data_IF_564761088460
#
_entry.id   IF_564761088460
#
_cell.length_a   1.000
_cell.length_b   1.000
_cell.length_c   1.000
_cell.angle_alpha   90.00
_cell.angle_beta   90.00
_cell.angle_gamma   90.00
#
_symmetry.space_group_name_H-M   'P 1'
#
loop_
_entity.id
_entity.type
_entity.pdbx_description
1 polymer ?
#
# COMPACT_ATOMS: atom_id res chain seq x y z
N UNK A 1 7.82 20.76 -6.25
CA UNK A 1 7.61 19.75 -6.70
C UNK A 1 7.49 18.67 -5.54
N UNK A 2 6.30 17.76 -5.16
CA UNK A 2 6.29 16.98 -4.17
C UNK A 2 6.25 15.95 -4.15
N UNK A 3 6.78 14.93 -2.99
CA UNK A 3 6.56 13.32 -3.79
C UNK A 3 5.30 13.00 -3.26
N UNK A 4 4.95 11.99 -3.74
CA UNK A 4 3.39 11.29 -3.62
C UNK A 4 3.67 9.89 -3.43
N UNK A 5 3.30 9.30 -2.59
CA UNK A 5 3.00 7.88 -1.87
C UNK A 5 1.42 6.91 -1.89
N UNK A 6 1.75 5.87 -2.01
CA UNK A 6 0.70 5.43 -2.14
C UNK A 6 0.65 4.19 -0.63
N UNK A 7 -0.40 4.64 0.24
CA UNK A 7 -0.26 3.50 1.10
C UNK A 7 -1.83 2.81 1.18
N UNK A 8 -1.45 1.51 1.04
CA UNK A 8 -2.64 1.05 0.38
C UNK A 8 -2.55 -0.01 1.47
N UNK A 9 -3.72 -0.59 2.27
CA UNK A 9 -3.91 -1.79 3.23
C UNK A 9 -5.40 -2.90 2.77
N UNK A 10 -4.78 -4.02 3.03
CA UNK A 10 -6.06 -4.63 2.30
C UNK A 10 -7.33 -4.76 3.55
N UNK A 11 -7.99 -4.37 4.33
CA UNK A 11 -8.19 -4.33 5.25
C UNK A 11 -8.32 -2.73 6.09
N UNK A 12 -9.83 -1.97 6.57
CA UNK A 12 -9.81 -1.27 7.55
C UNK A 12 -9.30 -0.97 8.70
N UNK A 13 -9.41 -2.41 9.44
CA UNK A 13 -8.84 -3.10 10.44
C UNK A 13 -7.14 -2.81 10.71
N UNK A 14 -6.36 -3.20 9.59
CA UNK A 14 -4.81 -2.53 9.57
C UNK A 14 -4.56 -1.26 9.62
N UNK A 15 -4.95 -0.36 9.58
CA UNK A 15 -5.47 1.16 10.19
C UNK A 15 -4.23 1.89 10.86
N UNK A 16 -4.83 1.42 11.50
CA UNK A 16 -3.88 1.71 12.84
C UNK A 16 -2.33 1.17 12.97
N UNK A 17 -2.19 0.01 12.12
CA UNK A 17 -1.08 -0.81 12.28
C UNK A 17 0.07 0.33 10.94
N UNK A 18 -0.68 0.27 10.30
CA UNK A 18 -0.25 1.26 8.90
C UNK A 18 0.06 2.57 9.40
N UNK A 19 -0.68 3.63 10.06
CA UNK A 19 -0.75 4.67 9.99
C UNK A 19 1.12 5.46 10.56
N UNK A 20 1.92 4.74 11.17
CA UNK A 20 2.85 4.88 11.35
C UNK A 20 3.28 5.43 10.23
N UNK A 21 3.03 4.54 8.60
CA UNK A 21 3.84 4.95 7.51
C UNK A 21 3.20 6.39 7.28
N UNK A 22 1.86 6.39 6.84
CA UNK A 22 1.97 8.02 6.44
C UNK A 22 2.07 8.78 7.20
N UNK A 23 1.95 8.64 8.91
CA UNK A 23 2.64 9.65 9.67
C UNK A 23 4.29 9.93 9.49
N UNK A 24 4.73 9.02 8.91
CA UNK A 24 6.35 9.35 8.92
C UNK A 24 6.73 10.04 7.15
N UNK A 25 5.98 9.62 6.18
CA UNK A 25 6.12 10.33 4.89
C UNK A 25 5.54 11.89 5.11
N UNK A 26 4.63 11.96 5.99
CA UNK A 26 4.05 13.87 6.17
C UNK A 26 5.24 14.22 6.84
N UNK A 27 6.16 13.89 7.67
CA UNK A 27 6.78 14.43 9.01
C UNK A 27 8.15 15.01 7.79
N UNK A 28 8.43 14.28 6.43
CA UNK A 28 9.73 14.47 5.62
C UNK A 28 8.52 15.14 4.57
N UNK A 29 7.51 15.97 4.92
CA UNK A 29 7.01 16.82 3.27
C UNK A 29 6.65 15.44 2.59
N UNK A 30 6.39 14.41 2.47
CA UNK A 30 5.95 13.66 1.42
C UNK A 30 4.59 13.62 1.71
N UNK A 31 3.88 13.59 0.59
CA UNK A 31 1.91 13.51 0.46
C UNK A 31 1.62 11.83 0.61
N UNK A 32 1.08 11.45 1.75
CA UNK A 32 1.11 10.00 1.56
C UNK A 32 -0.73 9.60 1.17
N UNK A 33 -0.92 9.15 0.41
CA UNK A 33 -2.77 8.74 -0.08
C UNK A 33 -2.38 7.73 0.38
N UNK A 34 -3.70 7.51 1.10
CA UNK A 34 -3.67 5.76 1.96
C UNK A 34 -5.07 5.39 1.25
N UNK A 35 -5.15 4.37 0.88
CA UNK A 35 -6.07 3.81 0.66
C UNK A 35 -6.30 2.37 1.27
N UNK A 36 -8.02 1.47 1.32
CA UNK A 36 -8.11 0.46 1.35
C UNK A 36 -8.70 -0.20 0.59
N UNK A 37 -7.58 -1.37 0.23
CA UNK A 37 -7.94 -1.89 -1.30
C UNK A 37 -7.07 -3.40 -0.96
N UNK A 38 -8.20 -4.37 -1.23
CA UNK A 38 -7.50 -6.00 -0.94
C UNK A 38 -7.19 -6.53 -2.30
N UNK A 39 -6.13 -7.57 -2.18
CA UNK A 39 -5.73 -8.63 -3.52
C UNK A 39 -6.46 -9.31 -3.77
N UNK A 40 -7.70 -9.56 -2.51
CA UNK A 40 -8.37 -11.15 -2.55
C UNK A 40 -9.68 -10.17 -2.45
N UNK A 41 -10.12 -9.27 -2.33
CA UNK A 41 -11.64 -9.38 -2.46
C UNK A 41 -11.86 -7.96 -3.83
N UNK A 42 -10.90 -7.54 -3.99
CA UNK A 42 -11.37 -6.50 -5.02
C UNK A 42 -9.65 -6.48 -5.70
N UNK A 43 -9.41 -7.75 -6.14
CA UNK A 43 -7.71 -7.79 -7.32
C UNK A 43 -8.04 -6.93 -8.39
N UNK A 44 -8.82 -6.38 -8.94
CA UNK A 44 -9.11 -5.56 -10.45
C UNK A 44 -8.63 -4.28 -10.01
N UNK A 45 -9.70 -3.97 -9.00
CA UNK A 45 -9.06 -2.18 -8.33
C UNK A 45 -7.56 -2.19 -7.83
N UNK A 46 -7.31 -3.20 -7.22
CA UNK A 46 -5.84 -3.23 -7.21
C UNK A 46 -4.76 -3.13 -8.59
N UNK A 47 -4.91 -3.94 -9.08
CA UNK A 47 -4.19 -4.04 -10.48
C UNK A 47 -4.62 -2.84 -11.46
N UNK A 48 -5.58 -2.12 -11.07
CA UNK A 48 -6.12 -1.20 -12.06
C UNK A 48 -5.02 0.41 -11.56
N UNK A 49 -5.31 0.50 -10.12
CA UNK A 49 -5.26 1.85 -9.39
C UNK A 49 -3.20 1.46 -9.28
N UNK A 50 -2.59 0.42 -9.40
CA UNK A 50 -1.08 0.58 -9.29
C UNK A 50 -0.42 0.54 -10.96
N UNK A 51 -1.11 0.08 -11.70
CA UNK A 51 -0.85 0.22 -12.99
C UNK A 51 -0.52 2.04 -13.96
N UNK A 52 -1.79 2.48 -13.00
CA UNK A 52 -1.85 3.77 -13.31
C UNK A 52 -0.71 4.86 -12.58
N UNK A 53 -0.85 4.38 -11.11
CA UNK A 53 0.17 4.75 -10.31
C UNK A 53 1.19 5.87 -10.72
N UNK A 54 2.13 5.46 -11.53
CA UNK A 54 3.33 6.16 -12.13
C UNK A 54 2.55 7.30 -12.65
N UNK A 55 1.75 7.19 -13.85
CA UNK A 55 1.17 8.41 -14.77
C UNK A 55 0.55 9.51 -13.68
N UNK A 56 -0.17 9.00 -12.18
CA UNK A 56 -0.95 9.63 -11.64
C UNK A 56 0.54 10.28 -10.90
N UNK A 57 1.61 9.98 -10.94
CA UNK A 57 2.67 10.92 -9.98
C UNK A 57 3.64 10.55 -8.73
N UNK A 58 2.67 9.25 -8.30
CA UNK A 58 3.37 8.62 -7.59
C UNK A 58 4.79 7.95 -7.65
N UNK A 59 5.77 8.30 -6.35
CA UNK A 59 6.94 8.11 -6.30
C UNK A 59 7.19 6.50 -5.79
N UNK A 60 6.23 6.09 -5.16
CA UNK A 60 6.11 4.39 -4.71
C UNK A 60 5.30 4.28 -3.98
N UNK A 61 4.78 2.60 -3.75
CA UNK A 61 3.60 2.38 -3.11
C UNK A 61 3.69 1.59 -1.90
N UNK A 62 3.71 1.83 -0.45
CA UNK A 62 3.84 0.93 0.39
C UNK A 62 2.48 -0.15 0.82
N UNK A 63 2.43 -1.53 1.11
CA UNK A 63 1.54 -2.23 1.06
C UNK A 63 1.40 -3.06 2.35
N UNK A 64 0.69 -2.71 3.70
CA UNK A 64 0.41 -3.28 4.49
C UNK A 64 -0.56 -4.79 4.28
N UNK A 65 -0.23 -6.07 5.15
CA UNK A 65 -1.07 -6.96 4.92
C UNK A 65 -0.72 -7.91 5.78
N UNK A 66 -1.66 -8.60 6.43
CA UNK A 66 -1.36 -10.11 7.15
C UNK A 66 -1.84 -11.16 7.09
N UNK A 67 -1.52 -12.50 7.61
CA UNK A 67 -1.97 -13.45 7.11
C UNK A 67 -1.20 -14.17 5.41
N UNK A 68 -2.07 -14.51 5.00
CA UNK A 68 -1.55 -14.69 3.32
C UNK A 68 -1.69 -13.26 2.69
N UNK A 69 -0.94 -12.70 2.96
CA UNK A 69 0.36 -11.12 2.84
C UNK A 69 0.47 -11.20 1.11
N UNK A 70 -0.55 -11.06 0.61
CA UNK A 70 -0.55 -11.14 -0.87
C UNK A 70 -0.76 -9.62 -2.07
N UNK A 71 -0.80 -8.46 -0.97
CA UNK A 71 -1.24 -7.11 -1.41
C UNK A 71 0.49 -6.63 -1.82
N UNK A 72 1.39 -7.00 -1.33
CA UNK A 72 2.54 -6.35 -2.29
C UNK A 72 3.19 -6.85 -3.41
N UNK A 73 3.04 -8.36 -3.07
CA UNK A 73 3.24 -9.15 -4.62
C UNK A 73 2.20 -9.19 -5.65
N UNK A 74 1.12 -8.60 -5.59
CA UNK A 74 0.01 -8.23 -6.22
C UNK A 74 0.49 -6.78 -7.17
N UNK A 75 0.30 -6.05 -6.16
CA UNK A 75 0.82 -4.84 -6.44
C UNK A 75 2.12 -4.05 -7.46
N UNK A 76 3.03 -5.23 -6.81
CA UNK A 76 4.58 -5.48 -7.92
C UNK A 76 4.10 -5.93 -9.31
N UNK A 77 3.57 -6.78 -9.07
CA UNK A 77 3.45 -7.57 -10.57
C UNK A 77 2.22 -6.36 -11.73
N UNK A 78 1.76 -5.55 -11.25
CA UNK A 78 1.26 -4.66 -12.12
C UNK A 78 2.13 -2.81 -12.17
N UNK A 79 2.86 -3.12 -11.75
CA UNK A 79 3.43 -1.36 -11.56
C UNK A 79 5.24 -1.14 -12.02
N UNK A 80 5.68 -0.39 -12.22
CA UNK A 80 7.13 -0.08 -11.93
C UNK A 80 8.14 0.26 -11.10
N UNK A 81 6.68 0.96 -10.43
CA UNK A 81 7.31 2.08 -9.25
C UNK A 81 7.83 0.84 -8.14
N UNK A 82 8.99 1.65 -7.12
CA UNK A 82 9.18 0.67 -5.93
C UNK A 82 7.66 0.46 -5.30
N UNK A 83 8.07 -1.16 -4.82
CA UNK A 83 6.71 -1.54 -3.78
C UNK A 83 7.25 -1.94 -2.56
N UNK A 84 7.17 -1.53 -1.15
CA UNK A 84 7.51 -1.76 0.26
C UNK A 84 6.42 -2.72 0.48
N UNK A 85 7.23 -3.61 1.17
CA UNK A 85 5.67 -4.64 1.94
C UNK A 85 5.98 -4.56 3.28
N UNK A 86 4.79 -3.85 3.97
CA UNK A 86 4.75 -4.07 5.17
C UNK A 86 4.14 -5.28 6.16
N UNK A 87 4.65 -6.54 6.32
CA UNK A 87 4.06 -8.05 7.03
C UNK A 87 3.48 -7.18 8.35
N UNK A 88 1.95 -7.56 8.05
CA UNK A 88 1.11 -7.00 9.54
C UNK A 88 0.83 -8.49 10.92
N UNK A 89 0.86 -8.66 11.65
CA UNK A 89 0.64 -8.87 12.32
C UNK A 89 -0.70 -9.50 12.12
N UNK A 90 -1.26 -10.75 12.30
CA UNK A 90 -2.67 -11.15 12.49
C UNK A 90 -2.68 -12.27 12.13
N UNK A 91 -3.68 -13.29 12.89
CA UNK A 91 -4.35 -14.54 12.77
C UNK A 91 -3.56 -15.45 13.80
N UNK A 92 -2.89 -17.08 14.05
CA UNK A 92 -2.21 -17.79 14.79
C UNK A 92 -0.88 -17.62 14.78
N UNK A 93 -0.29 -17.03 13.53
CA UNK A 93 1.33 -16.96 13.56
C UNK A 93 1.39 -15.60 13.26
N UNK A 94 2.03 -15.08 14.52
CA UNK A 94 2.17 -13.86 14.85
C UNK A 94 1.18 -12.55 14.48
#
# INVERSE_FOLDING_TARGET
MGYKVAVLMGSPNDADKMAPAAATLERYGVEAVVQVMSAHRSPAAVSAFVSSARDAGYSAIICGAGMAAHLAGAAAAHTTLPVIGVPLSGGAIN
#
